data_IF_995332008417
#
_entry.id   IF_995332008417
#
_cell.length_a   1.000
_cell.length_b   1.000
_cell.length_c   1.000
_cell.angle_alpha   90.00
_cell.angle_beta   90.00
_cell.angle_gamma   90.00
#
_symmetry.space_group_name_H-M   'P 1'
#
loop_
_entity.id
_entity.type
_entity.pdbx_description
1 polymer ?
#
# COMPACT_ATOMS: atom_id res chain seq x y z
N UNK A 1 12.33 -12.82 -14.32
CA UNK A 1 11.34 -11.86 -14.39
C UNK A 1 12.16 -10.16 -14.09
N UNK A 2 12.27 -9.28 -14.33
CA UNK A 2 13.13 -8.12 -14.14
C UNK A 2 12.16 -7.30 -13.25
N UNK A 3 12.48 -7.36 -11.93
CA UNK A 3 11.84 -6.55 -10.72
C UNK A 3 12.57 -4.87 -11.13
N UNK A 4 12.35 -4.59 -11.53
CA UNK A 4 13.01 -3.03 -12.02
C UNK A 4 12.41 -1.72 -10.40
N UNK A 5 13.21 -0.84 -10.41
CA UNK A 5 12.70 0.23 -9.73
C UNK A 5 11.55 0.65 -10.04
N UNK A 6 11.64 0.90 -11.49
CA UNK A 6 10.19 1.36 -12.14
C UNK A 6 8.86 0.75 -11.89
N UNK A 7 8.62 -0.47 -11.85
CA UNK A 7 7.65 -1.45 -11.02
C UNK A 7 7.24 -1.20 -10.13
N UNK A 8 8.14 -0.57 -9.00
CA UNK A 8 7.89 -0.46 -7.52
C UNK A 8 7.16 0.67 -7.73
N UNK A 9 8.03 2.23 -8.33
CA UNK A 9 7.42 3.53 -8.44
C UNK A 9 6.34 3.00 -9.33
N UNK A 10 5.65 2.02 -10.60
CA UNK A 10 4.16 2.25 -10.95
C UNK A 10 3.25 1.55 -9.96
N UNK A 11 3.46 1.48 -8.52
CA UNK A 11 2.71 0.88 -7.05
C UNK A 11 2.09 1.88 -6.76
N UNK A 12 3.02 2.98 -6.85
CA UNK A 12 3.16 4.32 -6.15
C UNK A 12 1.44 4.72 -6.13
N UNK A 13 0.89 5.33 -5.52
CA UNK A 13 -0.69 5.74 -5.68
C UNK A 13 -1.81 4.88 -5.99
N UNK A 14 -1.15 3.70 -6.23
CA UNK A 14 -2.07 2.15 -6.24
C UNK A 14 -3.32 1.32 -5.35
N UNK A 15 -4.22 1.22 -5.38
CA UNK A 15 -4.80 0.47 -4.63
C UNK A 15 -4.01 -0.56 -3.45
N UNK A 16 -4.10 -0.71 -2.85
CA UNK A 16 -3.52 -2.40 -2.08
C UNK A 16 -4.38 -3.88 -2.47
N UNK A 17 -5.82 -2.82 -2.62
CA UNK A 17 -6.97 -3.83 -2.36
C UNK A 17 -7.00 -4.06 -4.13
N UNK A 18 -6.66 -3.15 -4.35
CA UNK A 18 -6.93 -3.28 -6.42
C UNK A 18 -6.17 -4.00 -7.26
N UNK A 19 -4.26 -4.29 -6.04
CA UNK A 19 -3.51 -4.96 -6.99
C UNK A 19 -3.54 -6.18 -7.71
N UNK A 20 -3.14 -6.27 -8.96
CA UNK A 20 -3.14 -8.02 -9.76
C UNK A 20 -1.97 -8.31 -8.66
N UNK A 21 -1.96 -10.21 -8.63
CA UNK A 21 -0.76 -10.94 -8.22
C UNK A 21 0.60 -10.53 -8.36
N UNK A 22 0.66 -10.47 -10.12
CA UNK A 22 1.92 -9.81 -10.00
C UNK A 22 2.36 -8.65 -9.53
N UNK A 23 1.63 -7.57 -9.08
CA UNK A 23 1.95 -6.44 -8.35
C UNK A 23 2.14 -6.89 -7.06
N UNK A 24 1.72 -7.59 -6.52
CA UNK A 24 1.92 -8.12 -5.32
C UNK A 24 3.11 -8.45 -4.90
N UNK A 25 3.60 -9.82 -5.42
CA UNK A 25 4.49 -9.77 -5.61
C UNK A 25 6.14 -9.13 -5.69
N UNK A 26 5.66 -8.35 -6.52
CA UNK A 26 6.70 -6.61 -6.58
C UNK A 26 6.45 -6.37 -5.43
N UNK A 27 5.72 -5.66 -4.93
CA UNK A 27 5.06 -5.24 -3.56
C UNK A 27 5.93 -5.85 -2.22
N UNK A 28 6.09 -7.12 -2.07
CA UNK A 28 6.43 -8.23 -1.40
C UNK A 28 7.96 -8.18 -1.76
N UNK A 29 8.78 -8.09 -2.63
CA UNK A 29 10.11 -8.34 -3.47
C UNK A 29 10.78 -7.15 -2.53
N UNK A 30 10.37 -5.64 -3.03
CA UNK A 30 10.48 -4.60 -2.86
C UNK A 30 10.02 -3.95 -1.26
N UNK A 31 9.32 -4.44 -0.51
CA UNK A 31 9.11 -4.22 0.92
C UNK A 31 10.47 -5.19 1.59
N UNK A 32 11.19 -6.05 0.93
CA UNK A 32 12.55 -6.83 2.19
C UNK A 32 13.26 -6.72 1.42
N UNK A 33 13.46 -5.95 0.04
CA UNK A 33 14.57 -5.83 -0.84
C UNK A 33 14.77 -4.49 -1.31
N UNK A 34 13.80 -3.53 -0.67
CA UNK A 34 13.74 -1.84 -1.10
C UNK A 34 14.73 -0.90 -0.31
N UNK A 35 15.50 -1.70 0.72
CA UNK A 35 16.17 -1.40 1.39
C UNK A 35 17.68 -0.96 0.85
N UNK A 36 17.98 -2.31 -0.04
CA UNK A 36 19.16 -2.11 -0.79
C UNK A 36 18.70 -1.13 -2.32
N UNK A 37 17.85 -1.31 -2.39
CA UNK A 37 17.71 -0.08 -3.84
C UNK A 37 17.22 1.20 -3.15
N UNK A 38 17.36 1.94 -2.42
CA UNK A 38 17.06 2.70 -1.46
C UNK A 38 15.45 3.00 -1.89
N UNK A 39 15.12 2.23 -1.86
CA UNK A 39 12.82 2.65 -1.90
C UNK A 39 12.55 2.11 -0.69
N UNK A 40 11.85 3.15 -0.06
CA UNK A 40 10.58 2.69 1.20
C UNK A 40 9.16 2.45 0.22
N UNK A 41 8.83 1.62 0.27
CA UNK A 41 7.41 1.09 0.53
C UNK A 41 6.67 0.76 1.88
N UNK A 42 5.35 1.90 1.48
CA UNK A 42 5.00 2.09 2.71
C UNK A 42 3.32 1.35 2.13
N UNK A 43 2.55 1.20 2.46
CA UNK A 43 1.29 0.90 2.76
C UNK A 43 0.51 2.36 3.82
N UNK A 44 0.28 3.41 2.93
CA UNK A 44 -0.80 3.98 4.05
C UNK A 44 -1.93 3.98 3.74
N UNK A 45 -3.28 3.26 4.64
CA UNK A 45 -4.15 3.08 4.34
C UNK A 45 -4.79 4.76 4.12
N UNK A 46 -5.85 4.94 3.26
CA UNK A 46 -6.45 6.29 3.04
C UNK A 46 -7.44 6.64 4.08
N UNK A 47 -8.04 5.55 4.96
CA UNK A 47 -8.57 5.43 6.17
C UNK A 47 -8.04 6.47 7.58
N UNK A 48 -8.29 7.78 7.65
CA UNK A 48 -7.30 8.54 8.03
C UNK A 48 -7.45 8.04 9.78
N UNK A 49 -6.98 7.62 10.52
CA UNK A 49 -6.54 7.00 12.08
C UNK A 49 -7.68 7.68 12.65
N UNK A 50 -8.14 9.24 12.64
CA UNK A 50 -9.44 10.41 13.25
C UNK A 50 -10.60 9.42 12.62
N UNK A 51 -10.86 8.99 11.52
CA UNK A 51 -11.85 8.42 10.87
C UNK A 51 -12.27 6.93 11.32
N UNK A 52 -11.19 6.27 11.75
CA UNK A 52 -10.88 4.94 12.18
C UNK A 52 -11.58 4.66 13.71
N UNK A 53 -10.54 5.67 14.36
CA UNK A 53 -11.17 6.08 15.65
C UNK A 53 -12.26 7.02 16.37
N UNK A 54 -13.21 7.35 15.18
CA UNK A 54 -14.59 7.93 14.78
C UNK A 54 -15.58 6.79 15.49
N UNK A 55 -15.02 5.57 14.23
CA UNK A 55 -15.84 4.08 14.14
C UNK A 55 -16.25 3.77 15.57
N UNK A 56 -17.85 4.62 15.80
CA UNK A 56 -18.40 3.65 16.85
C UNK A 56 -18.83 2.07 16.99
N UNK A 57 -17.82 1.32 15.95
CA UNK A 57 -18.54 -0.14 16.03
C UNK A 57 -17.40 -0.68 15.15
N UNK A 58 -17.16 -2.09 15.56
CA UNK A 58 -16.31 -2.86 14.20
C UNK A 58 -16.81 -2.88 13.15
N UNK A 59 -18.52 -2.74 12.54
CA UNK A 59 -19.16 -2.92 11.44
C UNK A 59 -18.28 -1.43 10.79
N UNK A 60 -18.75 -0.39 11.56
CA UNK A 60 -18.39 0.55 10.94
C UNK A 60 -16.83 1.17 10.78
N UNK A 61 -15.97 0.68 11.08
CA UNK A 61 -15.10 0.35 11.22
C UNK A 61 -14.28 -0.62 9.99
N UNK A 62 -14.86 -1.47 9.78
CA UNK A 62 -14.95 -2.35 8.55
C UNK A 62 -15.71 -1.75 7.35
N UNK A 63 -16.57 -0.96 7.62
CA UNK A 63 -16.97 -0.17 6.37
C UNK A 63 -16.11 0.85 5.97
N UNK A 64 -15.64 1.36 6.93
CA UNK A 64 -14.39 2.44 7.07
C UNK A 64 -13.15 2.11 5.61
N UNK A 65 -12.20 1.17 6.38
CA UNK A 65 -11.86 0.11 5.92
C UNK A 65 -11.91 -0.01 4.53
N UNK A 66 -13.14 -0.65 4.24
CA UNK A 66 -13.77 -1.79 2.81
C UNK A 66 -13.89 -0.04 1.74
N UNK A 67 -14.10 1.18 2.78
CA UNK A 67 -14.81 2.34 1.76
C UNK A 67 -13.64 3.50 1.51
N UNK A 68 -12.33 3.45 2.55
CA UNK A 68 -11.12 4.50 2.06
C UNK A 68 -10.12 3.09 1.66
N UNK A 69 -9.91 2.92 0.37
CA UNK A 69 -8.71 1.98 0.09
C UNK A 69 -7.43 2.14 0.57
N UNK A 70 -6.67 1.15 0.37
CA UNK A 70 -5.57 1.50 0.94
C UNK A 70 -4.45 2.00 0.27
N UNK A 71 -3.62 3.23 0.20
CA UNK A 71 -3.07 3.70 -1.21
C UNK A 71 -1.51 3.12 -0.81
N UNK A 72 -0.82 2.39 -2.11
CA UNK A 72 0.53 2.07 -1.49
C UNK A 72 1.34 3.56 -1.88
N UNK A 73 2.19 3.85 -0.96
CA UNK A 73 2.93 5.24 -0.98
C UNK A 73 4.45 4.32 -1.14
N UNK A 74 5.66 4.67 -2.59
CA UNK A 74 6.89 4.48 -2.77
C UNK A 74 7.55 5.72 -2.51
N UNK A 75 8.90 5.68 -1.69
CA UNK A 75 9.25 6.65 -1.74
C UNK A 75 10.90 6.22 -2.15
N UNK A 76 11.03 6.36 -3.35
CA UNK A 76 12.70 6.29 -3.49
C UNK A 76 14.00 7.69 -3.48
N UNK A 77 14.55 7.40 -2.64
CA UNK A 77 15.99 8.28 -2.40
C UNK A 77 16.99 7.79 -3.01
#
# INVERSE_FOLDING_TARGET
MEHSIESALALNGKDRATLSPKEEQIYNYFCQQGRKFNIAISVISKAPQSELKQAKSSQHYDEIIKRYGSEITVKAN
#
